data_IF_733881881135
#
_entry.id   IF_733881881135
#
_cell.length_a   1.000
_cell.length_b   1.000
_cell.length_c   1.000
_cell.angle_alpha   90.00
_cell.angle_beta   90.00
_cell.angle_gamma   90.00
#
_symmetry.space_group_name_H-M   'P 1'
#
loop_
_entity.id
_entity.type
_entity.pdbx_description
1 polymer ?
#
# COMPACT_ATOMS: atom_id res chain seq x y z
N UNK A 1 32.74 0.02 -2.30
CA UNK A 1 31.50 1.35 -3.20
C UNK A 1 30.27 1.05 -2.03
N UNK A 2 29.64 1.97 -1.45
CA UNK A 2 28.85 2.18 -1.01
C UNK A 2 27.13 2.33 -2.33
N UNK A 3 26.46 0.91 -2.55
CA UNK A 3 25.82 0.87 -3.12
C UNK A 3 24.60 2.12 -2.58
N UNK A 4 23.62 2.75 -3.41
CA UNK A 4 22.62 3.68 -3.38
C UNK A 4 21.33 2.81 -2.92
N UNK A 5 20.73 2.63 -2.09
CA UNK A 5 19.59 2.12 -2.28
C UNK A 5 18.39 2.95 -2.70
N UNK A 6 17.85 2.43 -3.69
CA UNK A 6 16.51 2.91 -4.40
C UNK A 6 15.75 3.09 -4.06
N UNK A 7 15.24 2.41 -2.73
CA UNK A 7 14.02 2.70 -1.96
C UNK A 7 14.22 3.81 -1.16
N UNK A 8 15.82 4.19 -0.65
CA UNK A 8 15.61 5.23 -0.11
C UNK A 8 15.42 6.45 -0.85
N UNK A 9 16.35 6.57 -2.78
CA UNK A 9 16.04 7.44 -3.39
C UNK A 9 14.65 8.05 -3.30
N UNK A 10 14.22 6.84 -3.82
CA UNK A 10 12.23 7.12 -3.99
C UNK A 10 11.94 7.76 -3.30
N UNK A 11 11.75 7.15 -1.90
CA UNK A 11 11.07 7.51 -0.47
C UNK A 11 11.54 9.39 -0.36
N UNK A 12 12.77 9.67 -0.21
CA UNK A 12 13.32 11.02 -0.18
C UNK A 12 13.14 11.89 -1.25
N UNK A 13 12.65 11.68 -2.70
CA UNK A 13 12.17 12.15 -3.55
C UNK A 13 10.41 12.76 -3.24
N UNK A 14 9.83 11.45 -3.15
CA UNK A 14 8.57 11.60 -2.72
C UNK A 14 7.77 12.22 -1.36
N UNK A 15 8.89 12.70 -0.22
CA UNK A 15 9.18 13.52 1.11
C UNK A 15 8.74 14.65 0.31
N UNK A 16 10.13 15.19 -0.36
CA UNK A 16 10.55 16.11 -0.71
C UNK A 16 9.56 16.81 -1.86
N UNK A 17 8.45 16.00 -2.42
CA UNK A 17 7.71 16.81 -3.24
C UNK A 17 5.90 16.84 -2.86
N UNK A 18 5.99 15.87 -1.50
CA UNK A 18 4.76 16.26 -0.42
C UNK A 18 4.42 17.25 0.42
N UNK A 19 6.36 17.07 0.44
CA UNK A 19 6.21 18.51 1.76
C UNK A 19 6.85 19.77 1.32
N UNK A 20 6.75 19.94 -0.20
CA UNK A 20 7.39 21.34 -0.99
C UNK A 20 6.48 22.37 -0.40
N UNK A 21 7.40 23.87 -0.18
CA UNK A 21 7.05 24.59 1.05
C UNK A 21 5.55 25.57 0.13
N UNK A 22 5.66 25.44 -0.95
CA UNK A 22 4.77 25.91 -2.16
C UNK A 22 4.00 25.38 -2.56
N UNK A 23 4.10 24.31 -3.23
CA UNK A 23 3.38 23.44 -4.23
C UNK A 23 3.79 21.94 -3.77
N UNK A 24 2.86 22.15 -2.36
CA UNK A 24 3.03 20.44 -1.83
C UNK A 24 2.23 19.45 -3.21
N UNK A 25 2.41 18.28 -3.66
CA UNK A 25 2.01 17.07 -4.45
C UNK A 25 0.85 16.63 -3.58
N UNK A 26 -0.31 16.24 -4.26
CA UNK A 26 -1.40 15.49 -3.49
C UNK A 26 -1.00 14.33 -3.16
N UNK A 27 -0.52 13.75 -3.99
CA UNK A 27 -0.31 12.07 -3.96
C UNK A 27 1.28 11.71 -4.82
N UNK A 28 1.99 10.71 -4.56
CA UNK A 28 3.34 10.37 -5.25
C UNK A 28 3.00 9.09 -5.01
N UNK A 29 3.64 8.29 -6.45
CA UNK A 29 3.48 6.89 -6.11
C UNK A 29 4.95 6.17 -6.32
N UNK A 30 5.82 5.54 -5.05
CA UNK A 30 6.84 4.74 -5.19
C UNK A 30 6.85 3.37 -5.54
N UNK A 31 7.61 3.66 -6.68
CA UNK A 31 8.08 1.49 -7.25
C UNK A 31 9.15 1.46 -6.36
N UNK A 32 8.98 0.84 -5.47
CA UNK A 32 9.97 -0.33 -5.02
C UNK A 32 10.53 -1.28 -5.72
N UNK A 33 11.52 -1.27 -5.89
CA UNK A 33 12.25 -2.15 -6.78
C UNK A 33 13.36 -3.32 -6.07
N UNK A 34 12.58 -3.37 -4.65
CA UNK A 34 14.24 -3.84 -3.40
C UNK A 34 15.85 -2.91 -3.79
N UNK A 35 16.17 -3.62 -2.53
CA UNK A 35 17.48 -3.33 -2.47
C UNK A 35 19.02 -4.10 -3.55
N UNK A 36 18.18 -5.22 -4.55
CA UNK A 36 18.95 -5.91 -4.82
C UNK A 36 17.80 -6.62 -5.77
N UNK A 37 18.23 -7.17 -6.82
CA UNK A 37 17.61 -8.63 -7.71
C UNK A 37 16.90 -9.63 -7.07
N UNK A 38 16.14 -10.34 -6.93
CA UNK A 38 16.04 -11.41 -6.32
C UNK A 38 15.62 -11.93 -7.41
N UNK A 39 15.47 -13.69 -7.49
CA UNK A 39 15.91 -15.08 -8.40
C UNK A 39 14.75 -14.57 -9.92
N UNK A 40 13.57 -14.19 -9.42
CA UNK A 40 12.70 -13.69 -11.12
C UNK A 40 13.12 -12.40 -11.50
N UNK A 41 13.97 -11.64 -11.14
CA UNK A 41 14.44 -10.17 -11.46
C UNK A 41 13.95 -9.10 -11.17
N UNK A 42 13.31 -9.42 -10.40
CA UNK A 42 12.82 -7.68 -9.02
C UNK A 42 13.41 -8.08 -7.80
N UNK A 43 13.13 -7.09 -7.00
CA UNK A 43 13.14 -6.95 -5.51
C UNK A 43 12.22 -8.03 -4.86
N UNK A 44 11.16 -8.36 -5.55
CA UNK A 44 10.60 -9.37 -4.64
C UNK A 44 9.88 -10.22 -5.45
N UNK A 45 10.33 -10.22 -6.52
CA UNK A 45 10.39 -12.04 -7.25
C UNK A 45 11.56 -12.88 -7.30
N UNK A 46 10.67 -13.61 -6.29
CA UNK A 46 11.61 -14.80 -5.52
C UNK A 46 11.00 -15.91 -5.63
N UNK A 47 11.64 -16.68 -6.55
CA UNK A 47 11.67 -18.70 -6.88
C UNK A 47 12.24 -18.72 -6.03
N UNK A 48 13.53 -18.38 -5.00
CA UNK A 48 14.53 -19.03 -4.38
C UNK A 48 14.56 -17.93 -3.15
N UNK A 49 15.29 -18.41 -2.27
CA UNK A 49 15.89 -17.42 -0.98
C UNK A 49 14.18 -16.01 -0.79
N UNK A 50 13.38 -17.10 -0.47
CA UNK A 50 12.29 -15.91 -0.22
C UNK A 50 12.40 -15.33 1.03
N UNK A 51 12.71 -16.07 1.88
CA UNK A 51 12.77 -15.38 3.26
C UNK A 51 13.44 -14.17 3.57
N UNK A 52 14.92 -14.56 3.13
CA UNK A 52 15.61 -13.59 3.43
C UNK A 52 15.67 -12.70 2.38
N UNK A 53 15.06 -12.41 0.90
CA UNK A 53 15.06 -11.20 0.15
C UNK A 53 14.11 -10.56 0.59
N UNK A 54 12.44 -10.85 0.49
CA UNK A 54 11.65 -10.24 1.13
C UNK A 54 12.31 -9.85 2.30
N UNK A 55 12.88 -10.43 3.85
CA UNK A 55 13.18 -9.69 4.74
C UNK A 55 14.01 -8.41 4.70
N UNK A 56 15.33 -8.49 4.09
CA UNK A 56 15.81 -7.55 3.47
C UNK A 56 15.21 -6.07 3.35
N UNK A 57 14.52 -6.78 1.98
CA UNK A 57 14.17 -5.58 1.06
C UNK A 57 12.90 -4.74 1.82
N UNK A 58 12.18 -5.65 2.86
CA UNK A 58 11.09 -4.83 3.10
C UNK A 58 11.57 -4.22 4.64
N UNK A 59 12.70 -4.75 5.29
CA UNK A 59 13.43 -4.19 6.53
C UNK A 59 13.64 -2.59 6.05
N UNK A 60 14.65 -2.48 4.92
CA UNK A 60 14.88 -1.49 3.97
C UNK A 60 14.35 -0.24 3.77
N UNK A 61 13.22 -0.84 3.15
CA UNK A 61 12.00 -0.21 2.82
C UNK A 61 11.22 0.73 3.99
N UNK A 62 11.29 -0.26 4.98
CA UNK A 62 10.11 -0.03 6.13
C UNK A 62 11.11 1.08 7.16
N UNK A 63 12.69 1.46 7.00
CA UNK A 63 13.32 1.61 7.96
C UNK A 63 13.78 3.22 7.36
N UNK A 64 13.36 3.18 5.74
CA UNK A 64 13.69 4.55 5.06
C UNK A 64 12.14 5.15 4.92
N UNK A 65 11.18 4.50 4.66
CA UNK A 65 9.58 5.10 5.35
C UNK A 65 9.76 6.07 6.92
N UNK A 66 10.05 5.08 7.35
CA UNK A 66 9.94 5.71 8.93
C UNK A 66 10.50 7.02 9.19
N UNK A 67 11.96 6.89 8.36
CA UNK A 67 12.96 7.87 8.18
C UNK A 67 12.23 9.32 7.71
N UNK A 68 11.73 9.55 7.24
CA UNK A 68 11.05 10.39 6.13
C UNK A 68 9.41 10.88 6.99
N UNK A 69 8.70 9.90 7.88
CA UNK A 69 7.73 10.33 8.64
C UNK A 69 8.27 10.86 9.88
N UNK A 70 7.21 11.98 10.57
CA UNK A 70 7.39 11.97 11.83
C UNK A 70 6.86 11.66 13.10
N UNK A 71 8.09 11.34 13.65
CA UNK A 71 8.13 10.98 14.85
C UNK A 71 6.62 11.20 15.56
N UNK A 72 6.43 10.59 16.87
CA UNK A 72 5.30 11.51 17.02
C UNK A 72 5.30 12.39 18.97
N UNK A 73 4.58 13.34 17.80
CA UNK A 73 5.51 14.81 18.67
C UNK A 73 6.70 15.28 18.08
N UNK A 74 6.80 14.72 17.04
CA UNK A 74 7.66 15.89 15.89
C UNK A 74 7.06 16.61 14.94
N UNK A 75 7.27 17.58 14.51
CA UNK A 75 6.29 18.73 13.91
C UNK A 75 7.65 19.05 12.83
N UNK A 76 8.88 18.52 12.26
CA UNK A 76 9.21 18.70 11.14
C UNK A 76 8.49 19.16 9.86
N UNK A 77 8.51 20.21 9.12
CA UNK A 77 7.76 20.67 8.19
C UNK A 77 8.32 20.02 6.98
N UNK A 78 9.33 19.36 7.09
CA UNK A 78 10.07 18.80 6.35
C UNK A 78 10.13 17.66 5.95
N UNK A 79 9.13 16.71 6.91
CA UNK A 79 8.92 15.75 7.04
C UNK A 79 7.22 15.07 6.35
N UNK A 80 7.05 14.07 6.22
CA UNK A 80 5.64 13.37 6.08
C UNK A 80 4.99 13.56 7.94
N UNK A 81 3.60 14.19 8.21
CA UNK A 81 2.86 13.87 9.12
C UNK A 81 1.71 12.75 8.76
N UNK A 82 1.61 11.85 9.87
CA UNK A 82 0.89 10.66 9.37
C UNK A 82 -0.35 10.81 9.87
N UNK A 83 -0.58 12.01 10.15
CA UNK A 83 -2.57 12.37 10.68
C UNK A 83 -2.77 13.22 9.57
N UNK A 84 -2.36 13.47 8.35
CA UNK A 84 -3.01 14.00 7.34
C UNK A 84 -2.73 13.26 5.70
N UNK A 85 -1.52 12.26 5.92
CA UNK A 85 -1.12 12.09 4.73
C UNK A 85 -1.59 10.13 5.08
N UNK A 86 -2.27 9.56 4.11
CA UNK A 86 -2.50 8.47 3.88
C UNK A 86 -1.04 7.72 3.12
N UNK A 87 -0.87 6.42 3.92
CA UNK A 87 0.39 5.89 3.24
C UNK A 87 -0.16 4.50 2.94
N UNK A 88 -0.22 3.89 1.59
CA UNK A 88 -0.89 2.81 1.24
C UNK A 88 0.45 1.98 0.69
N UNK A 89 0.67 0.92 1.67
CA UNK A 89 1.52 0.14 1.00
C UNK A 89 1.11 -1.45 0.27
N UNK A 90 1.06 -1.13 -1.10
CA UNK A 90 0.28 -2.46 -1.62
C UNK A 90 1.74 -2.77 -2.65
N UNK A 91 1.64 -4.30 -3.24
CA UNK A 91 2.29 -5.19 -3.75
C UNK A 91 1.37 -5.31 -5.00
N UNK A 92 2.18 -5.76 -6.28
CA UNK A 92 1.20 -6.05 -7.48
C UNK A 92 0.71 -7.90 -7.44
N UNK A 93 1.20 -8.54 -6.83
CA UNK A 93 0.56 -9.80 -6.69
C UNK A 93 1.44 -10.29 -5.03
N UNK A 94 0.81 -11.54 -4.49
CA UNK A 94 1.44 -11.99 -3.44
C UNK A 94 2.25 -13.11 -3.71
N UNK A 95 2.78 -13.75 -2.51
CA UNK A 95 3.73 -15.04 -2.78
C UNK A 95 3.06 -16.27 -2.39
N UNK A 96 2.67 -17.41 -3.28
CA UNK A 96 2.15 -18.71 -2.81
C UNK A 96 2.48 -18.91 -1.60
N UNK A 97 1.58 -19.58 -0.56
CA UNK A 97 1.85 -20.28 0.79
C UNK A 97 2.69 -21.66 0.71
N UNK A 98 2.93 -22.04 -1.04
CA UNK A 98 3.44 -23.23 -1.14
C UNK A 98 4.50 -22.43 -1.27
N UNK A 99 5.93 -23.91 -0.94
CA UNK A 99 6.97 -23.36 -1.73
C UNK A 99 7.25 -23.86 -3.22
N UNK A 100 8.30 -22.90 -3.42
CA UNK A 100 8.99 -23.45 -4.90
C UNK A 100 10.06 -23.76 -4.74
N UNK A 101 10.81 -24.78 -5.44
CA UNK A 101 11.96 -25.20 -5.27
C UNK A 101 12.52 -25.65 -4.20
N UNK A 102 13.34 -25.17 -3.25
CA UNK A 102 14.33 -25.04 -1.87
C UNK A 102 13.40 -24.50 -1.07
N UNK A 103 13.33 -23.06 -1.36
CA UNK A 103 12.66 -21.90 -0.29
C UNK A 103 12.17 -20.75 -1.06
N UNK A 104 11.99 -20.77 -2.34
CA UNK A 104 11.25 -19.71 -3.10
C UNK A 104 10.11 -19.68 -2.79
N UNK A 105 9.12 -18.66 -3.68
CA UNK A 105 7.50 -18.74 -3.16
C UNK A 105 7.36 -18.76 -4.87
N UNK A 106 5.85 -18.69 -5.49
CA UNK A 106 5.61 -18.48 -7.09
C UNK A 106 4.91 -17.55 -6.85
N UNK A 107 4.40 -16.57 -7.76
CA UNK A 107 3.10 -15.63 -8.27
C UNK A 107 1.75 -15.61 -7.48
N UNK A 108 1.27 -15.17 -7.19
CA UNK A 108 -0.14 -15.12 -5.89
C UNK A 108 -1.11 -14.36 -6.35
N UNK A 109 -1.90 -14.03 -7.12
CA UNK A 109 -2.72 -13.16 -7.19
C UNK A 109 -3.86 -13.23 -6.06
N UNK A 110 -4.51 -14.71 -5.88
CA UNK A 110 -5.54 -15.14 -5.58
C UNK A 110 -5.27 -14.51 -3.78
N UNK A 111 -5.20 -13.91 -3.25
CA UNK A 111 -4.96 -13.68 -1.85
C UNK A 111 -2.77 -12.71 -1.49
N UNK A 112 -3.05 -11.58 -0.94
CA UNK A 112 -2.18 -10.55 -0.46
C UNK A 112 -2.57 -9.64 0.78
N UNK A 113 -1.71 -9.15 1.12
CA UNK A 113 -1.85 -8.13 1.84
C UNK A 113 -1.71 -6.64 1.26
N UNK A 114 -2.53 -5.67 1.54
CA UNK A 114 -2.48 -4.14 1.41
C UNK A 114 -2.35 -3.73 2.77
N UNK A 115 -1.42 -2.66 3.41
CA UNK A 115 -1.23 -1.97 4.30
C UNK A 115 -1.65 -0.66 4.13
N UNK A 116 -2.86 0.20 4.72
CA UNK A 116 -2.99 1.65 5.07
C UNK A 116 -3.13 2.16 6.09
N UNK A 117 -2.33 3.44 6.27
CA UNK A 117 -1.83 3.70 7.37
C UNK A 117 -1.84 5.45 7.60
N UNK A 118 -2.37 6.20 8.29
CA UNK A 118 -2.37 7.47 8.40
C UNK A 118 -3.52 8.04 7.75
N UNK A 119 -4.14 9.31 8.10
CA UNK A 119 -4.91 10.47 7.40
C UNK A 119 -6.13 9.97 7.75
N UNK A 120 -7.22 9.39 7.17
CA UNK A 120 -8.61 9.22 7.49
C UNK A 120 -9.16 8.18 8.66
N UNK A 121 -7.70 7.41 8.69
CA UNK A 121 -8.09 6.24 9.73
C UNK A 121 -8.10 6.34 11.09
N UNK A 122 -9.26 6.01 11.99
CA UNK A 122 -9.18 6.46 13.36
C UNK A 122 -8.88 5.33 14.02
N UNK A 123 -8.16 5.20 15.30
CA UNK A 123 -8.43 4.38 16.63
C UNK A 123 -9.38 3.45 16.41
N UNK A 124 -10.90 3.86 15.91
CA UNK A 124 -11.37 3.02 16.22
C UNK A 124 -12.06 2.03 14.67
N UNK A 125 -11.07 2.56 13.85
CA UNK A 125 -11.09 1.48 12.59
C UNK A 125 -9.63 0.90 12.51
N UNK A 126 -8.75 0.68 13.21
CA UNK A 126 -7.82 0.44 13.33
C UNK A 126 -7.62 -1.21 13.53
N UNK A 127 -7.35 -2.15 12.26
CA UNK A 127 -7.27 -3.59 12.35
C UNK A 127 -7.21 -4.80 11.12
N UNK A 128 -7.59 -5.44 11.14
CA UNK A 128 -7.47 -6.27 10.09
C UNK A 128 -8.99 -6.56 9.19
N UNK A 129 -9.14 -6.51 8.28
CA UNK A 129 -10.16 -6.90 7.65
C UNK A 129 -9.82 -7.45 6.40
N UNK A 130 -10.73 -8.62 6.08
CA UNK A 130 -10.50 -9.67 5.22
C UNK A 130 -9.95 -11.00 6.04
N UNK A 131 -9.38 -11.72 5.45
CA UNK A 131 -8.95 -13.06 5.53
C UNK A 131 -8.51 -13.96 4.61
N UNK A 132 -6.97 -14.47 4.60
CA UNK A 132 -6.76 -15.53 3.75
C UNK A 132 -6.83 -16.84 4.39
N UNK A 133 -7.25 -17.62 3.80
CA UNK A 133 -7.31 -19.02 3.97
C UNK A 133 -6.02 -19.95 4.04
N UNK A 134 -6.08 -21.23 4.91
CA UNK A 134 -4.83 -21.90 4.76
C UNK A 134 -4.65 -22.49 3.44
N UNK A 135 -5.51 -22.40 2.25
CA UNK A 135 -4.76 -23.12 0.96
C UNK A 135 -4.45 -21.66 0.10
N UNK A 136 -4.09 -20.25 0.81
CA UNK A 136 -3.87 -19.11 0.46
C UNK A 136 -4.83 -17.96 -0.28
N UNK A 137 -6.23 -18.64 -0.44
CA UNK A 137 -6.99 -17.95 -1.16
C UNK A 137 -7.74 -16.68 -0.03
N UNK A 138 -7.72 -16.01 -0.44
CA UNK A 138 -8.83 -14.91 -0.05
C UNK A 138 -10.30 -14.81 0.37
N UNK A 139 -10.74 -15.10 1.51
CA UNK A 139 -11.78 -15.43 1.98
C UNK A 139 -13.29 -14.45 2.18
N UNK A 140 -12.38 -13.27 2.84
CA UNK A 140 -12.96 -12.05 2.91
C UNK A 140 -11.86 -10.97 2.83
N UNK A 141 -12.47 -10.94 1.83
CA UNK A 141 -11.68 -9.41 0.61
C UNK A 141 -11.90 -8.45 0.38
N UNK A 142 -11.05 -7.28 0.19
CA UNK A 142 -11.36 -6.18 -1.08
C UNK A 142 -10.99 -6.51 -2.38
N UNK A 143 -11.46 -5.92 -3.31
CA UNK A 143 -11.44 -5.69 -4.41
C UNK A 143 -9.78 -4.76 -4.99
N UNK A 144 -8.80 -5.11 -5.73
CA UNK A 144 -7.90 -4.39 -6.07
C UNK A 144 -8.65 -2.71 -6.74
N UNK A 145 -9.91 -2.74 -7.19
CA UNK A 145 -10.57 -1.48 -7.79
C UNK A 145 -11.21 -1.38 -6.30
N UNK A 146 -11.75 -1.80 -5.16
CA UNK A 146 -11.92 -1.30 -3.90
C UNK A 146 -11.04 -0.43 -3.33
N UNK A 147 -9.54 -1.24 -3.29
CA UNK A 147 -8.44 -0.20 -2.72
C UNK A 147 -8.14 0.88 -3.09
N UNK A 148 -8.85 1.14 -4.69
CA UNK A 148 -7.91 2.34 -5.56
C UNK A 148 -9.22 3.61 -5.36
N UNK A 149 -10.54 3.38 -4.60
CA UNK A 149 -11.54 3.78 -4.87
C UNK A 149 -11.02 4.02 -3.42
N UNK A 150 -10.85 3.76 -2.64
CA UNK A 150 -10.28 4.30 -1.13
C UNK A 150 -9.71 5.48 -1.55
N UNK A 151 -8.50 4.87 -2.21
CA UNK A 151 -7.15 5.74 -2.32
C UNK A 151 -7.92 7.34 -2.88
N UNK A 152 -8.45 7.13 -3.88
CA UNK A 152 -9.27 8.51 -4.79
C UNK A 152 -10.22 8.90 -3.90
N UNK A 153 -11.14 8.55 -2.66
CA UNK A 153 -12.06 8.99 -1.68
C UNK A 153 -11.28 9.68 -0.55
N UNK A 154 -10.02 9.12 -0.50
CA UNK A 154 -9.07 9.68 0.75
C UNK A 154 -8.46 11.21 0.16
N UNK A 155 -8.30 11.41 -1.13
CA UNK A 155 -7.82 12.78 -1.40
C UNK A 155 -8.90 13.06 -2.18
N UNK A 156 -10.21 13.03 -1.62
CA UNK A 156 -11.48 13.82 -2.67
C UNK A 156 -11.84 14.17 -3.59
N UNK A 157 -11.52 12.99 -4.22
CA UNK A 157 -11.48 12.50 -5.69
C UNK A 157 -12.75 11.90 -5.80
N UNK A 158 -13.74 11.97 -6.32
CA UNK A 158 -14.89 11.64 -6.99
C UNK A 158 -14.34 9.85 -8.08
N UNK A 159 -14.70 8.90 -7.21
CA UNK A 159 -13.95 7.44 -8.46
C UNK A 159 -14.60 7.60 -9.42
N UNK A 160 -16.44 7.63 -9.65
CA UNK A 160 -17.24 7.42 -10.71
C UNK A 160 -17.39 8.16 -11.48
N UNK A 161 -16.75 9.03 -12.14
CA UNK A 161 -16.73 9.75 -13.39
C UNK A 161 -16.69 8.75 -14.59
N UNK A 162 -16.87 9.00 -15.79
CA UNK A 162 -17.34 8.29 -16.81
C UNK A 162 -15.72 7.49 -17.29
N UNK A 163 -14.77 7.98 -16.90
CA UNK A 163 -13.21 7.64 -17.09
C UNK A 163 -13.13 6.58 -16.20
N UNK A 164 -13.71 6.66 -14.50
CA UNK A 164 -13.34 5.97 -13.99
C UNK A 164 -13.65 4.54 -13.58
N UNK A 165 -14.45 4.41 -12.32
CA UNK A 165 -15.00 3.08 -11.62
C UNK A 165 -16.12 2.94 -11.58
N UNK A 166 -16.32 1.90 -12.45
CA UNK A 166 -17.95 1.57 -11.92
C UNK A 166 -18.66 1.38 -10.51
N UNK A 167 -19.93 1.58 -10.25
CA UNK A 167 -20.56 1.10 -9.39
C UNK A 167 -20.44 -0.52 -8.79
N UNK A 168 -20.40 -1.30 -9.66
CA UNK A 168 -20.15 -2.88 -10.16
C UNK A 168 -18.56 -3.08 -9.59
N UNK A 169 -17.52 -2.71 -9.18
CA UNK A 169 -16.20 -2.46 -9.00
C UNK A 169 -16.45 -2.90 -6.95
N UNK A 170 -17.46 -1.90 -6.36
CA UNK A 170 -17.88 -2.44 -5.41
C UNK A 170 -18.79 -3.17 -5.11
N UNK A 171 -18.29 -4.72 -4.85
CA UNK A 171 -19.28 -5.86 -4.44
C UNK A 171 -20.55 -5.05 -3.45
N UNK A 172 -21.67 -5.64 -4.55
CA UNK A 172 -23.15 -5.14 -3.89
C UNK A 172 -23.63 -3.59 -3.30
N UNK A 173 -22.99 -2.78 -3.84
CA UNK A 173 -23.09 -1.82 -4.05
C UNK A 173 -24.47 -1.71 -5.61
N UNK A 174 -25.46 -0.41 -5.36
CA UNK A 174 -26.02 -0.42 -6.45
C UNK A 174 -26.13 1.25 -6.98
N UNK A 175 -25.66 1.95 -5.97
CA UNK A 175 -25.49 3.36 -6.56
C UNK A 175 -24.07 3.91 -6.38
N UNK A 176 -23.38 4.86 -7.01
CA UNK A 176 -22.14 5.59 -6.59
C UNK A 176 -22.02 5.84 -5.34
N UNK A 177 -23.04 6.60 -4.62
CA UNK A 177 -23.16 7.27 -3.49
C UNK A 177 -22.98 5.75 -2.38
N UNK A 178 -23.68 4.86 -2.27
CA UNK A 178 -23.54 3.62 -1.63
C UNK A 178 -21.65 2.71 -2.02
N UNK A 179 -22.23 3.12 -2.95
CA UNK A 179 -20.48 2.62 -3.50
C UNK A 179 -19.41 3.37 -2.68
N UNK A 180 -19.10 4.60 -2.83
CA UNK A 180 -18.20 5.40 -1.66
C UNK A 180 -18.52 5.26 -0.30
N UNK A 181 -19.41 4.97 0.12
CA UNK A 181 -20.21 5.17 1.93
C UNK A 181 -19.73 3.63 2.02
N UNK A 182 -19.58 2.53 1.29
CA UNK A 182 -18.80 1.51 1.57
C UNK A 182 -17.42 1.55 1.61
N UNK A 183 -16.81 2.06 0.37
CA UNK A 183 -15.46 2.25 0.75
C UNK A 183 -14.67 2.68 1.60
N UNK A 184 -15.70 3.82 2.29
CA UNK A 184 -15.07 4.78 2.84
C UNK A 184 -15.43 4.06 4.32
N UNK A 185 -16.19 3.25 4.40
CA UNK A 185 -16.09 2.67 5.84
C UNK A 185 -15.52 1.43 6.23
N UNK A 186 -15.19 0.77 5.16
CA UNK A 186 -14.94 -0.33 5.12
C UNK A 186 -13.42 -0.35 5.19
N UNK A 187 -12.59 0.98 4.69
CA UNK A 187 -11.49 1.19 4.68
C UNK A 187 -10.36 2.05 4.88
N UNK A 188 -11.01 3.68 5.08
CA UNK A 188 -10.69 4.45 5.84
C UNK A 188 -11.33 4.80 7.02
N UNK A 189 -12.18 4.29 7.33
CA UNK A 189 -12.56 4.13 8.78
C UNK A 189 -13.31 5.40 9.29
N UNK A 190 -13.78 6.08 8.40
CA UNK A 190 -14.83 7.12 8.61
C UNK A 190 -16.89 6.43 8.30
N UNK A 191 -17.30 6.94 9.58
CA UNK A 191 -18.88 6.80 9.55
C UNK A 191 -19.07 7.93 8.79
N UNK A 192 -20.09 7.61 7.41
CA UNK A 192 -20.86 8.69 6.63
C UNK A 192 -22.03 8.40 6.34
#
# INVERSE_FOLDING_TARGET
TTRRSLPLMGLTAARRLLTHPTEPASYVCVSDTGLYEASGGGGYDTHSGNAEDTAANFDNMLQSLLGIINTPGENDPTKISIDDTLVILNTEFGRTPGRQGTDGRNHHPYGYVTAFIGGPITTAHKGVSGAIGKNGYATSFATPAENRIAAMLAMGMWPFAAEGFNVSDVPGATTELQAAQRSISKFLGRSV
#
